data_IF_502493457032
#
_entry.id   IF_502493457032
#
_cell.length_a   1.000
_cell.length_b   1.000
_cell.length_c   1.000
_cell.angle_alpha   90.00
_cell.angle_beta   90.00
_cell.angle_gamma   90.00
#
_symmetry.space_group_name_H-M   'P 1'
#
loop_
_entity.id
_entity.type
_entity.pdbx_description
1 polymer ?
#
# COMPACT_ATOMS: atom_id res chain seq x y z
N UNK A 1 -24.43 26.77 -11.44
CA UNK A 1 -22.69 26.12 -11.30
C UNK A 1 -21.84 27.08 -10.91
N UNK A 2 -21.40 27.37 -10.16
CA UNK A 2 -20.41 28.06 -9.27
C UNK A 2 -19.30 27.83 -9.79
N UNK A 3 -18.45 28.93 -10.35
CA UNK A 3 -16.81 28.87 -10.77
C UNK A 3 -15.98 28.63 -9.87
N UNK A 4 -16.20 28.24 -8.67
CA UNK A 4 -15.70 27.04 -7.67
C UNK A 4 -15.83 25.88 -7.97
N UNK A 5 -17.35 25.45 -8.21
CA UNK A 5 -17.80 24.26 -8.37
C UNK A 5 -17.41 23.41 -9.56
N UNK A 6 -17.22 24.64 -10.51
CA UNK A 6 -16.31 24.04 -12.04
C UNK A 6 -14.56 23.71 -11.84
N UNK A 7 -14.61 24.72 -10.80
CA UNK A 7 -13.07 24.19 -10.46
C UNK A 7 -12.58 22.71 -10.08
N UNK A 8 -12.90 22.82 -8.87
CA UNK A 8 -13.45 21.54 -8.16
C UNK A 8 -13.68 20.10 -8.94
N UNK A 9 -14.52 20.39 -9.91
CA UNK A 9 -14.83 19.60 -10.51
C UNK A 9 -13.74 19.33 -12.14
N UNK A 10 -13.14 19.62 -12.42
CA UNK A 10 -11.69 20.15 -13.08
C UNK A 10 -10.54 19.29 -12.51
N UNK A 11 -10.22 19.76 -11.14
CA UNK A 11 -8.86 19.21 -10.00
C UNK A 11 -9.11 18.44 -9.52
N UNK A 12 -10.68 17.76 -9.62
CA UNK A 12 -11.44 16.69 -9.08
C UNK A 12 -10.50 15.13 -10.08
N UNK A 13 -10.87 15.80 -11.76
CA UNK A 13 -10.60 14.59 -13.05
C UNK A 13 -9.09 14.76 -13.32
N UNK A 14 -8.21 15.89 -13.16
CA UNK A 14 -6.99 15.64 -12.99
C UNK A 14 -5.44 15.03 -12.10
N UNK A 15 -6.84 14.72 -10.77
CA UNK A 15 -5.51 14.59 -9.59
C UNK A 15 -4.95 15.38 -8.71
N UNK A 16 -4.48 14.96 -7.55
CA UNK A 16 -4.23 16.06 -6.70
C UNK A 16 -2.87 16.47 -7.57
N UNK A 17 -2.96 18.03 -7.67
CA UNK A 17 -1.44 18.77 -7.67
C UNK A 17 -0.81 18.96 -6.75
N UNK A 18 -0.02 18.54 -6.39
CA UNK A 18 0.75 19.10 -4.78
C UNK A 18 1.39 20.38 -5.16
N UNK A 19 0.83 21.82 -4.56
CA UNK A 19 1.65 22.82 -4.54
C UNK A 19 2.89 23.09 -3.32
N UNK A 20 3.37 23.90 -3.77
CA UNK A 20 4.52 24.41 -2.72
C UNK A 20 3.66 25.87 -1.90
N UNK A 21 3.77 25.21 -0.10
CA UNK A 21 3.68 26.73 0.45
C UNK A 21 4.95 27.14 0.83
N UNK A 22 4.83 28.24 1.11
CA UNK A 22 5.68 29.27 2.12
C UNK A 22 5.60 28.85 3.42
N UNK A 23 4.54 28.53 3.93
CA UNK A 23 4.16 27.72 5.64
C UNK A 23 4.77 26.80 5.66
N UNK A 24 5.70 25.97 4.61
CA UNK A 24 6.21 24.62 4.66
C UNK A 24 7.86 24.75 5.38
N UNK A 25 8.51 25.99 4.93
CA UNK A 25 9.48 26.48 5.82
C UNK A 25 9.43 27.51 6.91
N UNK A 26 8.52 26.94 8.05
CA UNK A 26 8.24 27.54 8.98
C UNK A 26 8.86 26.60 10.05
N UNK A 27 9.38 27.22 11.10
CA UNK A 27 10.50 26.65 11.98
C UNK A 27 10.04 25.44 12.57
N UNK A 28 8.36 25.13 12.92
CA UNK A 28 7.88 24.11 13.30
C UNK A 28 8.13 22.65 12.13
N UNK A 29 8.55 22.83 10.92
CA UNK A 29 8.86 22.07 10.64
C UNK A 29 9.88 21.49 10.47
N UNK A 30 10.98 22.33 10.86
CA UNK A 30 12.17 22.19 10.62
C UNK A 30 13.04 20.43 10.75
N UNK A 31 11.98 20.30 12.10
CA UNK A 31 12.68 18.60 12.34
C UNK A 31 12.31 17.56 11.32
N UNK A 32 11.10 18.00 10.22
CA UNK A 32 10.44 17.44 9.47
C UNK A 32 11.73 17.21 8.22
N UNK A 33 12.17 18.54 7.92
CA UNK A 33 13.48 18.58 6.91
C UNK A 33 14.68 17.74 7.51
N UNK A 34 15.12 18.30 8.32
CA UNK A 34 16.21 17.28 9.21
C UNK A 34 16.04 15.99 8.52
N UNK A 35 14.76 15.42 9.12
CA UNK A 35 14.45 14.18 8.54
C UNK A 35 14.61 13.82 7.43
N UNK A 36 14.12 14.52 6.31
CA UNK A 36 13.90 14.25 5.03
C UNK A 36 15.53 14.34 4.65
N UNK A 37 16.32 15.16 4.67
CA UNK A 37 17.83 15.57 4.85
C UNK A 37 18.01 14.53 4.71
N UNK A 38 18.49 13.23 5.95
CA UNK A 38 18.74 12.21 6.30
C UNK A 38 18.89 11.32 5.20
N UNK A 39 17.44 10.80 4.72
CA UNK A 39 16.64 9.94 3.95
C UNK A 39 16.96 10.23 2.48
N UNK A 40 17.32 11.74 2.45
CA UNK A 40 18.12 11.53 0.87
C UNK A 40 19.39 11.65 0.74
N UNK A 41 20.45 11.78 2.17
CA UNK A 41 21.39 11.14 1.85
C UNK A 41 22.04 9.95 2.66
N UNK A 42 20.75 9.14 2.75
CA UNK A 42 20.65 7.63 2.94
C UNK A 42 20.55 6.74 1.72
N UNK A 43 19.99 7.98 0.42
CA UNK A 43 20.02 7.43 -0.97
C UNK A 43 20.71 6.97 -1.47
N UNK A 44 21.95 7.47 -1.17
CA UNK A 44 23.06 7.22 -1.49
C UNK A 44 24.20 5.84 -0.88
N UNK A 45 23.13 5.91 0.16
CA UNK A 45 24.20 4.73 0.94
C UNK A 45 24.14 3.24 0.27
N UNK A 46 24.89 2.57 0.11
CA UNK A 46 24.80 0.92 -0.38
C UNK A 46 23.49 0.47 0.66
N UNK A 47 22.71 -0.31 0.03
CA UNK A 47 21.66 -1.02 0.46
C UNK A 47 22.11 -1.95 1.89
N UNK A 48 22.98 -2.66 1.68
CA UNK A 48 23.28 -3.51 3.02
C UNK A 48 23.86 -2.90 3.64
N UNK A 49 24.43 -1.70 3.69
CA UNK A 49 24.71 -0.84 5.19
C UNK A 49 23.42 -0.97 5.47
N UNK A 50 22.97 0.28 4.39
CA UNK A 50 21.71 0.96 5.38
C UNK A 50 20.77 -0.18 5.79
N UNK A 51 20.22 -1.03 5.08
CA UNK A 51 19.65 -2.40 5.78
C UNK A 51 20.64 -2.63 7.48
N UNK A 52 21.62 -3.13 7.77
CA UNK A 52 22.13 -3.52 8.43
C UNK A 52 21.79 -2.58 9.61
N UNK A 53 21.83 -0.75 9.20
CA UNK A 53 21.90 -0.32 10.48
C UNK A 53 20.23 0.23 10.66
N UNK A 54 19.50 0.01 9.61
CA UNK A 54 17.94 -0.38 10.07
C UNK A 54 17.38 -1.32 10.92
N UNK A 55 18.05 -2.67 10.52
CA UNK A 55 18.05 -3.57 11.75
C UNK A 55 18.59 -3.62 13.07
N UNK A 56 19.68 -2.45 13.13
CA UNK A 56 20.18 -2.42 14.37
C UNK A 56 19.46 -1.41 15.25
N UNK A 57 18.81 -0.92 14.75
CA UNK A 57 17.98 0.46 14.71
C UNK A 57 16.32 -0.16 15.25
N UNK A 58 15.87 -0.88 14.40
CA UNK A 58 14.21 -1.62 14.15
C UNK A 58 14.30 -2.69 15.94
N UNK A 59 15.44 -3.33 16.11
CA UNK A 59 15.76 -3.99 17.44
C UNK A 59 15.83 -3.70 18.37
N UNK A 60 16.37 -2.68 18.28
CA UNK A 60 16.62 -1.77 19.52
C UNK A 60 15.40 -0.66 20.28
N UNK A 61 14.77 -0.37 19.01
CA UNK A 61 13.06 0.09 19.31
C UNK A 61 11.86 -0.46 19.33
N UNK A 62 11.99 -1.58 18.78
CA UNK A 62 10.93 -2.70 18.81
C UNK A 62 10.26 -3.03 20.15
N UNK A 63 10.64 -3.04 21.27
CA UNK A 63 10.43 -3.08 22.48
C UNK A 63 9.71 -2.24 22.83
N UNK A 64 9.93 -0.99 22.60
CA UNK A 64 9.87 0.36 23.22
C UNK A 64 8.06 0.98 22.08
N UNK A 65 8.05 0.37 21.07
CA UNK A 65 6.53 0.71 19.79
C UNK A 65 5.86 -0.09 20.61
N UNK A 66 4.64 1.36 21.46
CA UNK A 66 3.42 0.69 22.05
C UNK A 66 2.18 0.18 20.79
N UNK A 67 1.64 1.13 20.85
CA UNK A 67 0.04 0.73 20.05
C UNK A 67 0.02 -0.22 19.10
N UNK A 68 1.03 0.39 17.96
CA UNK A 68 1.47 -0.47 16.95
C UNK A 68 1.70 -2.03 17.02
N UNK A 69 2.73 -2.21 17.78
CA UNK A 69 3.31 -3.64 18.30
C UNK A 69 1.59 -4.98 18.83
N UNK A 70 0.93 -3.58 19.85
CA UNK A 70 -0.10 -4.70 20.30
C UNK A 70 -0.89 -4.83 19.31
N UNK A 71 -1.25 -3.96 17.89
CA UNK A 71 -2.16 -4.50 17.34
C UNK A 71 -1.93 -5.57 16.72
N UNK A 72 -0.68 -5.51 16.34
CA UNK A 72 0.39 -6.66 15.47
C UNK A 72 -0.16 -8.05 16.22
N UNK A 73 0.33 -8.21 17.41
CA UNK A 73 -0.13 -9.28 18.83
C UNK A 73 -1.43 -9.79 18.32
N UNK A 74 -2.05 -8.89 18.45
CA UNK A 74 -3.90 -9.03 18.31
C UNK A 74 -4.11 -9.68 17.08
N UNK A 75 -4.04 -8.91 16.06
CA UNK A 75 -4.19 -9.29 14.59
C UNK A 75 -3.07 -10.74 14.37
N UNK A 76 -2.08 -11.44 14.77
CA UNK A 76 -1.33 -12.41 14.87
C UNK A 76 -1.99 -13.34 15.20
N UNK A 77 -2.64 -12.71 16.51
CA UNK A 77 -3.22 -13.93 17.54
C UNK A 77 -4.30 -14.55 16.77
N UNK A 78 -5.26 -14.13 16.25
CA UNK A 78 -6.48 -14.05 15.80
C UNK A 78 -6.37 -14.47 14.43
N UNK A 79 -5.59 -14.28 13.75
CA UNK A 79 -5.24 -14.78 12.50
C UNK A 79 -4.35 -16.22 12.51
N UNK A 80 -3.80 -16.49 13.37
CA UNK A 80 -2.54 -17.35 13.59
C UNK A 80 -2.04 -18.28 15.03
N UNK A 81 -3.94 -18.40 15.48
CA UNK A 81 -3.95 -18.66 16.71
C UNK A 81 -3.31 -20.28 17.31
N UNK A 82 -2.78 -21.01 16.26
CA UNK A 82 -1.94 -22.35 16.18
C UNK A 82 -0.52 -22.10 16.50
N UNK A 83 -0.23 -20.89 15.92
CA UNK A 83 1.42 -20.19 16.44
C UNK A 83 1.52 -20.44 18.18
N UNK A 84 2.86 -20.34 18.46
CA UNK A 84 2.96 -19.78 19.41
C UNK A 84 3.47 -18.57 19.76
N UNK A 85 3.09 -18.03 20.84
CA UNK A 85 3.93 -16.03 20.89
C UNK A 85 5.38 -16.46 20.72
N UNK A 86 6.04 -16.87 20.77
CA UNK A 86 7.88 -16.74 20.18
C UNK A 86 7.74 -16.55 18.60
N UNK A 87 7.00 -17.67 18.29
CA UNK A 87 6.69 -17.21 16.92
C UNK A 87 5.98 -16.32 16.27
N UNK A 88 4.73 -15.51 16.90
CA UNK A 88 4.12 -14.39 16.80
C UNK A 88 5.35 -13.20 16.79
N UNK A 89 6.20 -13.12 18.11
CA UNK A 89 6.91 -12.14 18.27
C UNK A 89 7.68 -12.20 17.65
N UNK A 90 8.71 -13.04 16.66
CA UNK A 90 9.50 -13.25 15.76
C UNK A 90 8.91 -12.31 14.51
N UNK A 91 7.87 -12.76 14.14
CA UNK A 91 7.44 -12.51 12.89
C UNK A 91 7.17 -10.50 13.30
N UNK A 92 6.83 -9.97 13.93
CA UNK A 92 6.72 -9.15 14.54
C UNK A 92 7.42 -8.20 14.68
N UNK A 93 9.16 -9.12 14.76
CA UNK A 93 9.93 -7.88 15.10
C UNK A 93 10.39 -8.34 13.86
N UNK A 94 10.65 -9.31 13.00
CA UNK A 94 11.22 -9.10 11.59
C UNK A 94 10.34 -8.22 10.80
N UNK A 95 8.83 -7.78 11.41
CA UNK A 95 8.01 -6.68 10.45
C UNK A 95 8.68 -5.45 10.84
N UNK A 96 9.11 -5.06 12.02
CA UNK A 96 9.40 -3.99 12.21
C UNK A 96 10.88 -3.91 11.55
N UNK A 97 11.92 -4.69 11.12
CA UNK A 97 13.05 -4.65 10.77
C UNK A 97 12.65 -4.22 9.19
N UNK A 98 11.59 -5.23 8.64
CA UNK A 98 11.33 -4.55 6.96
C UNK A 98 10.96 -3.09 7.15
N UNK A 99 10.11 -2.93 7.90
CA UNK A 99 9.16 -1.04 8.04
C UNK A 99 10.43 -0.26 7.81
N UNK A 100 11.61 -0.60 8.82
CA UNK A 100 12.67 0.08 9.24
C UNK A 100 13.30 0.15 7.55
N UNK A 101 13.61 -0.68 7.32
CA UNK A 101 14.75 -0.84 5.70
C UNK A 101 13.81 -0.37 4.86
N UNK A 102 12.57 -1.05 4.69
CA UNK A 102 11.49 0.05 3.63
C UNK A 102 12.11 1.84 3.85
N UNK A 103 11.49 2.11 5.14
CA UNK A 103 11.73 3.49 5.01
C UNK A 103 12.80 4.16 5.28
N UNK A 104 14.16 4.05 5.88
CA UNK A 104 15.12 4.34 5.29
C UNK A 104 15.52 4.36 4.01
N UNK A 105 15.05 3.61 2.99
CA UNK A 105 14.79 3.10 1.41
C UNK A 105 14.23 4.47 1.00
N UNK A 106 12.75 4.86 1.19
CA UNK A 106 12.27 5.57 0.73
C UNK A 106 13.03 7.51 0.44
N UNK A 107 14.30 7.67 0.94
CA UNK A 107 14.54 8.50 -0.03
C UNK A 107 15.09 8.16 -1.76
N UNK A 108 15.75 7.16 -1.37
CA UNK A 108 16.81 6.41 -2.86
C UNK A 108 14.55 6.27 -3.85
N UNK A 109 14.06 5.58 -3.60
CA UNK A 109 12.90 6.24 -3.88
C UNK A 109 12.38 7.19 -4.77
N UNK A 110 12.57 8.51 -3.61
CA UNK A 110 12.10 9.75 -4.03
C UNK A 110 13.22 10.80 -5.35
N UNK A 111 14.44 10.37 -4.88
CA UNK A 111 15.10 11.13 -5.96
C UNK A 111 15.93 10.53 -7.01
N UNK A 112 16.36 8.77 -6.73
CA UNK A 112 17.08 8.01 -8.07
C UNK A 112 16.32 8.09 -9.30
N UNK A 113 17.78 7.57 -10.20
CA UNK A 113 17.20 7.60 -11.52
C UNK A 113 16.18 6.84 -11.68
N UNK A 114 15.04 6.93 -12.98
CA UNK A 114 14.43 5.82 -13.25
C UNK A 114 15.35 4.23 -13.76
N UNK A 115 16.30 4.38 -14.01
CA UNK A 115 17.53 3.11 -14.38
C UNK A 115 17.85 2.69 -13.24
N UNK A 116 18.02 3.59 -12.46
CA UNK A 116 18.29 3.14 -11.32
C UNK A 116 17.60 1.92 -10.37
N UNK A 117 16.25 2.86 -10.20
CA UNK A 117 15.19 1.81 -9.86
C UNK A 117 14.67 1.00 -10.70
N UNK A 118 15.05 0.57 -11.86
CA UNK A 118 14.34 -0.36 -12.51
C UNK A 118 15.41 -1.78 -12.10
N UNK A 119 16.81 -1.51 -11.70
CA UNK A 119 17.50 -2.32 -11.28
C UNK A 119 17.51 -3.08 -9.66
N UNK A 120 16.82 -2.21 -9.19
CA UNK A 120 16.30 -2.13 -7.85
C UNK A 120 15.10 -2.94 -7.69
N UNK A 121 14.57 -3.18 -8.60
CA UNK A 121 13.24 -4.44 -8.84
C UNK A 121 13.20 -5.46 -9.40
N UNK A 122 12.20 -6.34 -8.79
CA UNK A 122 12.32 -7.47 -10.04
C UNK A 122 10.73 -7.90 -9.92
N UNK A 123 10.41 -8.39 -10.80
CA UNK A 123 8.85 -9.05 -11.18
C UNK A 123 8.86 -10.06 -11.35
N UNK A 124 8.11 -10.99 -10.62
CA UNK A 124 7.56 -12.94 -10.55
C UNK A 124 6.13 -12.33 -11.29
N UNK A 125 5.71 -13.06 -12.40
CA UNK A 125 4.29 -13.34 -12.85
C UNK A 125 3.81 -12.31 -14.08
N UNK A 126 4.83 -11.23 -14.52
CA UNK A 126 4.60 -9.93 -14.99
C UNK A 126 3.88 -10.44 -16.32
N UNK A 127 4.11 -11.09 -16.80
CA UNK A 127 3.25 -11.94 -18.00
C UNK A 127 1.70 -11.64 -17.93
N UNK A 128 1.39 -12.18 -16.65
CA UNK A 128 0.05 -11.52 -16.46
C UNK A 128 -0.41 -10.15 -16.85
N UNK A 129 0.44 -9.18 -16.56
CA UNK A 129 -0.13 -7.61 -17.20
C UNK A 129 0.11 -7.56 -18.46
N UNK A 130 1.32 -8.52 -19.07
CA UNK A 130 1.41 -8.14 -20.18
C UNK A 130 0.62 -8.64 -21.06
N UNK A 131 -0.30 -9.90 -20.71
CA UNK A 131 -1.19 -10.59 -21.41
C UNK A 131 -2.41 -10.07 -21.80
N UNK A 132 -2.81 -9.50 -20.13
CA UNK A 132 -4.30 -8.54 -19.91
C UNK A 132 -4.09 -7.11 -20.96
N UNK A 133 -3.04 -6.59 -21.03
CA UNK A 133 -2.71 -5.91 -21.85
C UNK A 133 -2.53 -5.76 -23.40
N UNK A 134 -2.29 -7.00 -23.68
CA UNK A 134 -2.16 -7.58 -25.38
C UNK A 134 -3.77 -7.63 -25.87
N UNK A 135 -4.50 -8.22 -24.89
CA UNK A 135 -5.38 -8.59 -25.27
C UNK A 135 -6.88 -6.92 -24.97
N UNK A 136 -6.26 -5.94 -24.55
CA UNK A 136 -6.95 -4.82 -24.62
C UNK A 136 -7.72 -4.43 -23.33
N UNK A 137 -7.77 -5.41 -22.37
CA UNK A 137 -7.78 -5.04 -21.06
C UNK A 137 -7.99 -4.19 -20.23
N UNK A 138 -8.52 -3.43 -19.39
CA UNK A 138 -8.10 -2.38 -18.49
C UNK A 138 -7.55 -3.37 -17.26
N UNK A 139 -7.09 -2.71 -16.31
CA UNK A 139 -6.39 -3.54 -15.10
C UNK A 139 -6.41 -2.97 -14.01
N UNK A 140 -7.21 -3.43 -13.01
CA UNK A 140 -7.09 -3.10 -11.73
C UNK A 140 -5.92 -4.47 -10.78
N UNK A 141 -5.17 -3.61 -9.83
CA UNK A 141 -3.95 -4.51 -9.34
C UNK A 141 -4.92 -4.06 -7.81
N UNK A 142 -4.98 -5.60 -8.08
CA UNK A 142 -5.35 -5.82 -5.94
C UNK A 142 -4.36 -6.19 -5.05
N UNK A 143 -4.18 -5.17 -4.27
CA UNK A 143 -2.59 -4.70 -3.80
C UNK A 143 -2.72 -5.08 -2.30
N UNK A 144 -2.31 -5.85 -1.54
CA UNK A 144 -2.70 -5.88 0.02
C UNK A 144 -1.16 -5.29 0.74
N UNK A 145 -1.74 -4.62 1.95
CA UNK A 145 -1.25 -3.63 2.45
C UNK A 145 0.15 -4.22 2.74
N UNK A 146 1.37 -4.46 2.03
CA UNK A 146 2.54 -3.96 2.76
C UNK A 146 3.38 -3.45 2.93
N UNK A 147 4.52 -3.48 3.78
CA UNK A 147 5.32 -2.14 3.37
C UNK A 147 6.01 -1.55 2.49
N UNK A 148 6.45 -1.91 0.99
CA UNK A 148 6.90 -1.85 -0.01
C UNK A 148 6.14 -1.24 -0.88
N UNK A 149 4.56 -1.57 -0.98
CA UNK A 149 3.31 -0.49 -1.43
C UNK A 149 3.55 0.82 -1.97
N UNK A 150 4.11 2.04 -1.39
CA UNK A 150 4.74 3.24 -2.03
C UNK A 150 5.80 2.97 -2.87
N UNK A 151 6.79 1.60 -2.44
CA UNK A 151 8.08 1.78 -3.98
C UNK A 151 7.38 0.89 -5.08
N UNK A 152 6.98 -0.16 -4.74
CA UNK A 152 6.68 -0.73 -5.97
C UNK A 152 5.14 0.25 -6.64
N UNK A 153 4.60 1.06 -6.40
CA UNK A 153 3.71 1.78 -7.16
C UNK A 153 4.67 3.04 -7.83
N UNK A 154 5.84 3.56 -7.09
CA UNK A 154 6.70 4.20 -8.06
C UNK A 154 7.66 3.73 -9.26
N UNK A 155 8.03 2.45 -8.67
CA UNK A 155 9.13 1.49 -9.69
C UNK A 155 8.04 1.33 -11.02
N UNK A 156 6.55 0.99 -10.52
CA UNK A 156 5.80 0.41 -11.63
C UNK A 156 5.86 1.15 -12.76
N UNK A 157 5.23 2.62 -12.83
CA UNK A 157 5.55 3.60 -13.05
C UNK A 157 7.40 3.90 -14.49
N UNK A 158 8.25 3.44 -13.63
CA UNK A 158 9.48 3.77 -14.37
C UNK A 158 9.24 2.33 -15.21
N UNK A 159 8.65 1.56 -15.48
CA UNK A 159 8.59 0.48 -15.97
C UNK A 159 7.48 0.78 -17.80
N UNK A 160 7.39 1.70 -17.37
CA UNK A 160 6.14 2.41 -18.73
C UNK A 160 4.70 1.42 -18.26
N UNK A 161 4.71 1.59 -16.69
CA UNK A 161 3.35 1.03 -16.24
C UNK A 161 2.56 2.03 -15.52
N UNK A 162 1.63 2.94 -15.87
CA UNK A 162 1.22 4.01 -15.60
C UNK A 162 -0.13 3.52 -14.54
N UNK A 163 0.30 4.41 -13.34
CA UNK A 163 -1.03 3.81 -12.58
C UNK A 163 -1.56 4.92 -11.71
N UNK A 164 -3.27 4.92 -11.34
CA UNK A 164 -3.73 5.57 -10.09
C UNK A 164 -4.28 5.05 -9.51
N UNK A 165 -4.39 5.77 -8.25
CA UNK A 165 -4.58 5.36 -6.67
C UNK A 165 -5.46 6.56 -6.12
N UNK A 166 -6.06 5.62 -4.92
CA UNK A 166 -6.62 6.34 -4.32
C UNK A 166 -6.32 6.41 -2.85
N UNK A 167 -6.33 7.73 -2.10
CA UNK A 167 -5.20 7.95 -0.83
C UNK A 167 -5.75 8.79 0.28
N UNK A 168 -5.75 8.61 1.33
CA UNK A 168 -6.15 9.49 2.52
C UNK A 168 -4.79 10.74 2.69
N UNK A 169 -5.36 11.86 2.44
CA UNK A 169 -4.29 12.36 2.56
C UNK A 169 -3.62 12.63 4.46
N UNK A 170 -2.37 13.12 4.30
CA UNK A 170 -1.45 13.14 5.30
C UNK A 170 -2.45 14.47 6.20
N UNK A 171 -2.12 14.08 7.64
CA UNK A 171 -2.64 14.81 8.65
C UNK A 171 -1.42 15.97 8.53
N UNK A 172 -0.20 16.41 8.19
CA UNK A 172 0.89 16.84 8.08
C UNK A 172 0.81 17.42 6.96
N UNK A 173 0.25 18.82 6.31
CA UNK A 173 0.47 19.18 5.20
C UNK A 173 1.88 19.04 4.47
N UNK A 174 3.03 19.19 4.96
CA UNK A 174 4.42 18.93 4.50
C UNK A 174 4.58 17.77 4.03
N UNK A 175 3.98 16.74 5.08
CA UNK A 175 4.66 15.24 4.40
C UNK A 175 3.80 15.07 3.47
N UNK A 176 2.17 15.10 3.41
CA UNK A 176 1.37 15.00 2.53
C UNK A 176 1.69 15.50 1.02
N UNK A 177 2.43 16.75 0.73
CA UNK A 177 3.00 17.76 -0.36
C UNK A 177 4.31 16.24 -0.59
N UNK A 178 4.97 16.05 0.21
CA UNK A 178 6.19 15.52 -0.01
C UNK A 178 6.54 14.09 -0.86
N UNK A 179 5.24 13.25 -0.29
CA UNK A 179 4.94 11.95 -0.13
C UNK A 179 3.98 11.94 -1.65
N UNK A 180 3.15 13.37 -2.27
CA UNK A 180 2.46 13.04 -3.18
C UNK A 180 3.14 13.62 -4.34
N UNK A 181 4.14 14.00 -4.28
CA UNK A 181 5.39 14.31 -5.23
C UNK A 181 6.08 13.10 -5.45
N UNK A 182 6.47 12.65 -5.00
CA UNK A 182 7.13 11.10 -4.82
C UNK A 182 6.72 10.62 -5.51
N UNK A 183 5.33 9.87 -5.00
CA UNK A 183 3.88 9.40 -6.00
C UNK A 183 4.08 9.31 -7.27
N UNK A 184 4.04 10.42 -7.34
CA UNK A 184 3.67 11.27 -8.81
C UNK A 184 4.79 11.52 -9.55
N UNK A 185 6.18 11.67 -9.09
CA UNK A 185 7.30 11.63 -9.99
C UNK A 185 7.98 11.01 -11.42
N UNK A 186 7.08 9.80 -11.81
CA UNK A 186 7.22 9.44 -12.89
C UNK A 186 5.54 9.34 -13.72
N UNK A 187 4.62 9.91 -13.46
CA UNK A 187 3.38 10.03 -13.65
C UNK A 187 2.56 9.83 -13.23
N UNK A 188 2.49 8.87 -12.29
CA UNK A 188 1.14 8.64 -10.77
C UNK A 188 0.01 9.42 -10.92
N UNK A 189 -1.17 8.73 -10.84
CA UNK A 189 -2.35 9.65 -10.26
C UNK A 189 -2.88 9.64 -9.41
N UNK A 190 -2.60 10.33 -8.44
CA UNK A 190 -3.02 10.32 -7.24
C UNK A 190 -4.55 11.06 -6.89
N UNK A 191 -5.94 10.77 -6.23
CA UNK A 191 -7.05 10.38 -5.93
C UNK A 191 -7.40 10.59 -4.46
N UNK A 192 -7.61 12.11 -3.71
CA UNK A 192 -8.00 11.65 -2.43
C UNK A 192 -9.84 11.21 -2.32
N UNK A 193 -9.63 9.92 -1.13
CA UNK A 193 -10.87 9.31 -1.44
C UNK A 193 -12.09 10.14 -0.96
N UNK A 194 -11.79 11.33 -0.12
CA UNK A 194 -13.39 11.75 -0.04
C UNK A 194 -13.33 12.75 -1.56
N UNK A 195 -13.33 12.70 -2.39
CA UNK A 195 -13.22 13.24 -4.08
C UNK A 195 -14.16 11.95 -4.89
N UNK A 196 -14.05 10.80 -3.98
CA UNK A 196 -15.05 9.65 -4.61
C UNK A 196 -14.33 8.86 -5.55
N UNK A 197 -14.56 7.43 -5.77
CA UNK A 197 -14.06 6.76 -7.08
C UNK A 197 -14.21 7.34 -8.43
N UNK A 198 -15.39 8.13 -8.76
CA UNK A 198 -15.07 8.46 -10.12
C UNK A 198 -13.92 8.70 -11.15
N UNK A 199 -12.88 9.79 -10.73
CA UNK A 199 -11.56 10.08 -10.81
C UNK A 199 -10.73 9.25 -11.14
N UNK A 200 -10.72 7.82 -9.93
CA UNK A 200 -9.87 7.22 -10.41
C UNK A 200 -10.64 5.72 -11.11
N UNK A 201 -12.05 5.45 -11.63
CA UNK A 201 -12.61 4.66 -12.92
C UNK A 201 -12.25 5.57 -13.94
N UNK A 202 -11.93 6.90 -14.09
CA UNK A 202 -12.15 7.30 -14.98
C UNK A 202 -10.39 7.13 -15.90
N UNK A 203 -9.60 7.33 -15.11
CA UNK A 203 -7.91 7.10 -15.49
C UNK A 203 -8.06 6.05 -15.63
N UNK A 204 -8.15 4.60 -14.98
CA UNK A 204 -8.46 3.48 -15.44
C UNK A 204 -9.03 3.22 -17.04
N UNK A 205 -10.07 3.52 -17.16
CA UNK A 205 -10.71 3.75 -18.64
C UNK A 205 -9.56 4.43 -19.19
N UNK A 206 -8.70 5.31 -19.02
CA UNK A 206 -7.78 5.96 -19.67
C UNK A 206 -6.53 4.91 -20.25
N UNK A 207 -6.74 3.69 -19.51
CA UNK A 207 -5.39 2.86 -19.87
C UNK A 207 -4.39 3.15 -18.74
N UNK A 208 -4.40 3.80 -17.72
CA UNK A 208 -3.63 3.63 -16.13
C UNK A 208 -4.68 2.48 -15.59
N UNK A 209 -3.11 1.87 -15.23
CA UNK A 209 -3.74 0.51 -13.54
C UNK A 209 -4.31 0.88 -12.82
N UNK A 210 -5.19 0.40 -12.07
CA UNK A 210 -5.77 1.13 -10.53
C UNK A 210 -4.85 0.63 -9.46
N UNK A 211 -4.41 1.11 -8.91
CA UNK A 211 -3.43 0.57 -7.77
C UNK A 211 -4.97 0.39 -6.38
N UNK A 212 -5.52 -0.56 -6.49
CA UNK A 212 -6.34 -0.48 -5.16
C UNK A 212 -6.16 -1.78 -4.12
N UNK A 213 -5.80 -0.92 -2.68
CA UNK A 213 -5.52 -1.55 -1.41
C UNK A 213 -7.04 -2.04 -0.71
N UNK A 214 -7.19 -3.63 -0.83
CA UNK A 214 -8.54 -4.29 -0.50
C UNK A 214 -8.41 -4.36 1.21
N UNK A 215 -7.52 -4.12 1.95
CA UNK A 215 -7.57 -4.81 3.16
C UNK A 215 -8.06 -3.91 4.30
N UNK A 216 -8.42 -2.82 3.80
CA UNK A 216 -8.57 -1.69 5.48
C UNK A 216 -10.14 -2.26 6.07
N UNK A 217 -10.34 -2.02 6.83
CA UNK A 217 -11.95 -2.28 7.00
C UNK A 217 -12.70 -1.00 7.50
N UNK A 218 -13.71 -0.84 7.00
CA UNK A 218 -14.37 0.08 6.41
C UNK A 218 -16.09 -0.09 7.37
N UNK A 219 -16.36 -0.53 8.39
CA UNK A 219 -17.27 -0.58 9.35
C UNK A 219 -18.08 -2.09 9.01
N UNK A 220 -19.12 -2.27 9.51
CA UNK A 220 -20.14 -3.15 9.09
C UNK A 220 -21.01 -2.90 8.10
N UNK A 221 -21.46 -1.65 7.95
CA UNK A 221 -22.82 -0.92 7.10
C UNK A 221 -22.11 -1.23 5.83
N UNK A 222 -21.17 -1.28 5.01
CA UNK A 222 -20.30 -1.23 4.20
C UNK A 222 -19.54 -2.62 3.45
N UNK A 223 -19.68 -3.42 4.48
CA UNK A 223 -18.91 -5.07 5.08
C UNK A 223 -19.44 -5.59 4.74
N UNK A 224 -19.05 -7.14 4.09
CA UNK A 224 -19.51 -8.49 4.38
C UNK A 224 -18.75 -9.12 5.15
N UNK A 225 -19.08 -10.30 6.30
CA UNK A 225 -18.39 -10.35 7.05
C UNK A 225 -17.83 -11.89 6.54
N UNK A 226 -16.47 -12.19 5.88
CA UNK A 226 -16.48 -13.53 5.37
C UNK A 226 -14.84 -14.01 6.07
N UNK A 227 -14.57 -15.17 6.09
CA UNK A 227 -13.14 -15.95 6.45
C UNK A 227 -12.05 -14.76 6.16
N UNK A 228 -11.06 -14.74 7.06
CA UNK A 228 -10.12 -14.19 6.74
C UNK A 228 -8.80 -14.80 7.62
N UNK A 229 -7.82 -15.91 7.44
CA UNK A 229 -6.83 -16.74 7.83
C UNK A 229 -7.86 -17.92 9.28
N UNK A 230 -7.60 -17.88 10.06
CA UNK A 230 -8.21 -18.68 10.95
C UNK A 230 -9.40 -17.53 12.06
N UNK A 231 -9.89 -17.20 11.69
CA UNK A 231 -10.55 -16.05 12.03
C UNK A 231 -11.37 -14.99 10.67
N UNK A 232 -12.69 -14.22 11.22
CA UNK A 232 -13.54 -13.44 10.12
C UNK A 232 -12.89 -11.87 10.12
N UNK A 233 -13.33 -11.14 9.19
CA UNK A 233 -12.91 -9.91 8.67
C UNK A 233 -14.00 -9.37 8.27
N UNK A 234 -14.35 -8.03 8.43
CA UNK A 234 -15.61 -6.69 7.25
C UNK A 234 -14.90 -6.86 6.54
N UNK A 235 -15.00 -7.09 5.23
CA UNK A 235 -14.51 -7.37 3.77
C UNK A 235 -15.29 -6.18 3.15
N UNK A 236 -14.66 -5.10 2.23
CA UNK A 236 -15.39 -4.36 1.15
C UNK A 236 -15.67 -5.20 0.11
N UNK A 237 -16.96 -5.63 0.20
CA UNK A 237 -17.20 -6.10 -1.37
C UNK A 237 -17.09 -5.74 -2.73
N UNK A 238 -16.65 -4.45 -2.74
CA UNK A 238 -16.64 -3.41 -3.63
C UNK A 238 -16.04 -3.73 -5.32
N UNK A 239 -15.04 -4.74 -5.10
CA UNK A 239 -13.78 -4.90 -6.66
C UNK A 239 -14.63 -5.33 -7.52
N UNK A 240 -15.12 -5.93 -7.56
CA UNK A 240 -16.00 -6.93 -8.54
C UNK A 240 -17.00 -5.27 -9.39
N UNK A 241 -17.93 -4.92 -8.60
CA UNK A 241 -18.45 -3.43 -9.13
C UNK A 241 -17.55 -2.37 -9.87
N UNK A 242 -16.25 -2.44 -9.02
CA UNK A 242 -15.17 -1.39 -9.53
C UNK A 242 -14.81 -2.06 -11.11
N UNK A 243 -14.55 -3.23 -11.12
CA UNK A 243 -13.87 -3.95 -12.17
C UNK A 243 -14.62 -4.17 -13.44
N UNK A 244 -15.93 -4.25 -13.11
CA UNK A 244 -17.06 -3.76 -14.39
C UNK A 244 -17.16 -2.71 -14.70
N UNK A 245 -17.57 -1.51 -14.13
CA UNK A 245 -17.13 0.18 -14.14
C UNK A 245 -16.38 0.24 -14.80
N UNK A 246 -14.92 -0.33 -14.56
CA UNK A 246 -13.75 -0.01 -15.18
C UNK A 246 -13.45 -0.55 -16.62
N UNK A 247 -14.51 -1.66 -16.73
CA UNK A 247 -14.16 -2.80 -17.90
C UNK A 247 -12.71 -3.72 -17.73
N UNK A 248 -12.34 -3.78 -16.58
CA UNK A 248 -10.92 -3.88 -16.12
C UNK A 248 -11.27 -5.32 -15.89
N UNK A 249 -9.80 -5.89 -15.70
CA UNK A 249 -9.30 -7.34 -15.23
C UNK A 249 -9.00 -6.73 -13.58
N UNK A 250 -9.35 -7.86 -13.09
CA UNK A 250 -8.35 -7.61 -11.54
C UNK A 250 -7.37 -8.88 -11.58
N UNK A 251 -5.93 -8.36 -11.25
CA UNK A 251 -4.58 -8.83 -10.84
C UNK A 251 -4.18 -8.61 -9.69
N UNK A 252 -4.18 -9.57 -8.75
CA UNK A 252 -3.40 -9.81 -7.50
C UNK A 252 -2.19 -9.71 -7.52
N UNK A 253 -1.30 -8.43 -6.72
CA UNK A 253 -0.07 -8.24 -6.83
C UNK A 253 0.27 -8.08 -5.21
N UNK A 254 1.63 -8.50 -4.22
CA UNK A 254 2.16 -8.27 -3.42
C UNK A 254 3.37 -7.74 -3.77
N UNK A 255 3.54 -6.55 -3.16
CA UNK A 255 5.24 -5.72 -3.67
C UNK A 255 5.86 -6.34 -2.00
N UNK A 256 7.01 -6.79 -2.06
CA UNK A 256 7.85 -7.10 -0.77
C UNK A 256 9.32 -6.26 -1.01
N UNK A 257 10.02 -6.04 0.07
CA UNK A 257 11.16 -5.70 -0.21
C UNK A 257 12.36 -7.14 0.47
N UNK A 258 13.11 -7.23 -0.34
CA UNK A 258 13.94 -8.30 0.17
C UNK A 258 15.56 -7.78 0.30
N UNK A 259 15.51 -8.33 1.62
CA UNK A 259 17.10 -7.53 2.43
C UNK A 259 18.34 -8.08 1.65
N UNK A 260 18.26 -9.37 1.04
CA UNK A 260 19.41 -9.93 0.67
C UNK A 260 19.76 -9.74 -0.82
N UNK A 261 18.53 -9.70 -1.59
CA UNK A 261 19.15 -8.73 -2.88
C UNK A 261 18.99 -7.26 -2.62
N UNK A 262 18.36 -6.86 -1.87
CA UNK A 262 18.19 -5.22 -2.07
C UNK A 262 17.10 -5.28 -3.35
N UNK A 263 16.57 -5.70 -3.44
CA UNK A 263 15.39 -5.70 -3.99
C UNK A 263 14.10 -5.17 -3.71
N UNK A 264 12.64 -4.43 -4.30
CA UNK A 264 11.62 -4.45 -4.61
C UNK A 264 11.07 -5.71 -5.62
N UNK A 265 10.60 -7.10 -5.13
CA UNK A 265 9.84 -7.61 -5.38
C UNK A 265 8.03 -7.58 -5.60
N UNK A 266 7.49 -7.58 -6.67
CA UNK A 266 6.34 -7.71 -7.52
C UNK A 266 5.78 -9.06 -7.56
N UNK A 267 5.71 -9.90 -6.62
CA UNK A 267 4.81 -10.98 -6.96
C UNK A 267 3.32 -10.96 -7.63
N UNK A 268 3.03 -11.61 -8.68
CA UNK A 268 1.71 -11.16 -9.64
C UNK A 268 1.21 -12.40 -9.96
N UNK A 269 -0.20 -12.34 -9.58
CA UNK A 269 -0.93 -13.67 -10.11
C UNK A 269 -1.56 -13.71 -11.24
N UNK A 270 -2.09 -14.56 -12.13
CA UNK A 270 -3.07 -14.83 -12.94
C UNK A 270 -4.32 -14.02 -12.46
N UNK A 271 -5.07 -13.02 -13.62
CA UNK A 271 -6.41 -12.27 -13.19
C UNK A 271 -7.18 -13.33 -12.18
N UNK A 272 -8.19 -12.78 -10.69
CA UNK A 272 -8.89 -13.57 -10.32
C UNK A 272 -10.43 -13.32 -10.89
N UNK A 273 -10.65 -14.25 -10.74
CA UNK A 273 -12.49 -14.82 -11.38
C UNK A 273 -13.10 -14.07 -9.48
N UNK A 274 -13.72 -12.81 -10.06
CA UNK A 274 -14.72 -12.19 -9.14
C UNK A 274 -16.57 -12.74 -9.24
N UNK A 275 -17.06 -13.26 -8.37
CA UNK A 275 -18.33 -13.80 -8.35
C UNK A 275 -19.01 -12.28 -8.11
N UNK A 276 -20.37 -12.51 -8.61
CA UNK A 276 -22.01 -11.86 -8.34
C UNK A 276 -21.93 -11.38 -7.04
N UNK A 277 -21.99 -12.55 -6.46
CA UNK A 277 -22.11 -12.58 -4.93
C UNK A 277 -21.11 -11.64 -3.92
N UNK A 278 -21.24 -10.89 -3.27
CA UNK A 278 -20.59 -10.16 -2.32
C UNK A 278 -19.82 -11.09 -1.62
N UNK A 279 -20.13 -12.33 -0.76
CA UNK A 279 -19.48 -12.54 0.19
C UNK A 279 -18.46 -13.48 -0.28
N UNK A 280 -18.75 -14.17 -1.61
CA UNK A 280 -17.64 -15.20 -2.49
C UNK A 280 -16.76 -13.98 -3.07
N UNK A 281 -17.33 -12.98 -3.38
CA UNK A 281 -16.10 -11.88 -4.11
C UNK A 281 -15.31 -11.29 -2.68
N UNK A 282 -15.56 -11.23 -2.05
CA UNK A 282 -14.82 -10.42 -0.57
C UNK A 282 -13.96 -11.75 -0.37
N UNK A 283 -14.57 -13.25 -0.23
CA UNK A 283 -13.34 -14.03 0.48
C UNK A 283 -12.74 -14.51 -0.53
N UNK A 284 -13.16 -14.38 -2.09
CA UNK A 284 -11.76 -14.80 -3.15
C UNK A 284 -10.87 -13.61 -2.80
N UNK A 285 -11.40 -12.15 -2.53
CA UNK A 285 -10.16 -11.64 -2.53
C UNK A 285 -9.46 -11.66 -0.73
N UNK A 286 -9.95 -12.05 0.17
CA UNK A 286 -8.96 -12.68 1.52
C UNK A 286 -8.19 -13.97 1.18
N UNK A 287 -8.44 -14.68 0.32
CA UNK A 287 -7.76 -15.76 -0.05
C UNK A 287 -6.18 -15.17 -0.78
N UNK A 288 -6.35 -14.21 -1.74
CA UNK A 288 -5.45 -13.71 -2.49
C UNK A 288 -4.22 -13.16 -1.32
N UNK A 289 -4.89 -12.37 -0.11
CA UNK A 289 -4.27 -11.85 0.69
C UNK A 289 -4.12 -12.62 1.33
N UNK A 290 -4.55 -13.82 2.01
CA UNK A 290 -3.88 -15.24 2.22
C UNK A 290 -2.72 -15.85 2.04
N UNK A 291 -2.64 -16.23 0.54
CA UNK A 291 -1.72 -16.60 -0.19
C UNK A 291 -0.53 -15.88 -0.36
N UNK A 292 -0.73 -14.70 -0.46
CA UNK A 292 0.89 -14.00 -0.28
C UNK A 292 1.44 -13.53 1.11
N UNK A 293 0.70 -13.63 2.05
CA UNK A 293 1.14 -13.16 2.93
C UNK A 293 1.38 -14.17 4.14
N UNK A 294 1.66 -15.75 3.90
CA UNK A 294 1.34 -16.83 4.62
C UNK A 294 2.97 -17.21 4.36
N UNK A 295 3.81 -16.87 3.39
CA UNK A 295 5.00 -17.14 3.02
C UNK A 295 5.87 -16.22 3.81
N UNK A 296 4.90 -15.33 4.08
CA UNK A 296 6.38 -13.68 4.33
C UNK A 296 5.47 -13.18 5.09
N UNK A 297 5.15 -13.02 6.29
CA UNK A 297 4.06 -12.62 7.20
C UNK A 297 4.32 -11.03 8.10
N UNK A 298 5.65 -11.25 7.93
CA UNK A 298 6.69 -10.04 8.48
C UNK A 298 6.51 -8.85 7.16
N UNK A 299 6.06 -9.15 5.73
CA UNK A 299 6.21 -8.09 4.83
C UNK A 299 4.72 -7.22 4.97
N UNK A 300 3.54 -7.61 5.41
CA UNK A 300 2.26 -6.99 5.67
C UNK A 300 2.15 -6.28 6.91
N UNK A 301 1.41 -5.52 6.52
CA UNK A 301 1.50 -4.23 7.67
C UNK A 301 0.10 -4.33 8.86
N UNK A 302 0.41 -5.37 10.06
CA UNK A 302 -0.08 -5.86 10.69
C UNK A 302 -0.64 -4.87 12.09
N UNK A 303 0.10 -3.73 12.03
CA UNK A 303 0.12 -2.72 12.63
C UNK A 303 -1.39 -1.99 12.52
N UNK A 304 -1.96 -2.07 11.53
CA UNK A 304 -3.46 -1.85 11.01
C UNK A 304 -4.57 -2.59 11.81
N UNK A 305 -5.86 -1.74 12.63
CA UNK A 305 -6.83 -2.10 13.07
C UNK A 305 -7.48 -2.94 11.44
N UNK A 306 -6.80 -4.58 11.42
CA UNK A 306 -7.56 -5.22 10.08
C UNK A 306 -8.94 -5.33 10.68
N UNK A 307 -8.96 -5.80 12.24
CA UNK A 307 -9.88 -6.80 12.17
C UNK A 307 -11.51 -5.88 13.02
N UNK A 308 -11.18 -4.64 12.71
CA UNK A 308 -12.04 -3.53 13.74
C UNK A 308 -13.56 -3.95 14.32
N UNK A 309 -14.07 -4.12 12.95
CA UNK A 309 -15.59 -4.54 13.25
C UNK A 309 -15.66 -6.18 13.30
N UNK A 310 -16.28 -6.31 14.43
CA UNK A 310 -16.43 -7.57 14.98
C UNK A 310 -18.12 -7.72 14.85
N UNK A 311 -18.64 -8.78 14.70
CA UNK A 311 -19.87 -9.35 14.73
C UNK A 311 -20.45 -8.98 15.83
N UNK A 312 -20.01 -9.27 17.20
CA UNK A 312 -20.41 -8.82 18.58
C UNK A 312 -20.51 -7.65 18.45
N UNK A 313 -19.77 -6.54 18.07
CA UNK A 313 -19.62 -5.17 18.54
C UNK A 313 -18.31 -4.74 19.20
N UNK A 314 -18.08 -6.40 20.09
CA UNK A 314 -16.48 -5.98 20.36
C UNK A 314 -15.18 -5.11 20.43
N UNK A 315 -14.67 -4.03 20.65
CA UNK A 315 -13.57 -3.15 20.46
C UNK A 315 -12.36 -4.35 20.87
N UNK A 316 -11.68 -5.06 20.03
CA UNK A 316 -10.34 -5.79 20.15
C UNK A 316 -9.11 -5.20 20.55
N UNK A 317 -9.41 -3.76 20.04
CA UNK A 317 -7.90 -2.80 19.66
C UNK A 317 -7.99 -1.55 20.89
N UNK A 318 -6.91 -1.46 21.84
CA UNK A 318 -7.13 -0.46 23.00
C UNK A 318 -6.59 0.74 22.07
N UNK A 319 -7.29 2.04 23.13
CA UNK A 319 -7.56 3.34 22.78
C UNK A 319 -5.94 4.38 22.23
#
# INVERSE_FOLDING_TARGET
MTDSQKKLRITARAGYEPHFSWSYLHPKNWGIWLGIFVLLLLAFVPFRLRDKMAEKLARALAKKIGKPRIRAEINLKLCFPDWTDEQRNKVIEEMFVTVAQVMLGIGEIAIRSKKHLQKRSEFIGLEHIKQAKAEGHNIILMVPHGWAIDASGIILHTHGMPMTSMYNPHRNPLVDWLWTLARQRFGGKMHARQNGIKPFLAHIKQGQMGYYLPDEDFGAEQSVFVDFFATYKATLPGLNKMAKLAKAVVIPMFPRYNAKSGKYEMEIRPPMQLSEDPEQSARAMNEEIEYFVTPTPEQYVWILQLLRTRKDGEDIYPD
#
